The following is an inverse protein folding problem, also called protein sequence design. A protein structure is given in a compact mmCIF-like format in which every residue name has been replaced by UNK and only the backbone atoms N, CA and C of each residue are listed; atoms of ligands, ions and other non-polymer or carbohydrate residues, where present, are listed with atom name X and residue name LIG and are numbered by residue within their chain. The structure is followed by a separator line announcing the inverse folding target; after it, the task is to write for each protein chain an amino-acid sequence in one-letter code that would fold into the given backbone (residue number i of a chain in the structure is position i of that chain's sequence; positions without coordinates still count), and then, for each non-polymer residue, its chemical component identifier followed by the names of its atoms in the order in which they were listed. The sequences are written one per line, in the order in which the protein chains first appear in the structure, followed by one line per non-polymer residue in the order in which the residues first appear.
data_IF_442797454605
#
_entry.id   IF_442797454605
#
_cell.length_a   1.000
_cell.length_b   1.000
_cell.length_c   1.000
_cell.angle_alpha   90.00
_cell.angle_beta   90.00
_cell.angle_gamma   90.00
#
_symmetry.space_group_name_H-M   'P 1'
#
loop_
_entity.id
_entity.type
_entity.pdbx_description
1 polymer ?
#
# COMPACT_ATOMS: atom_id res chain seq x y z
N UNK A 1 7.69 -24.57 -38.27
CA UNK A 1 7.08 -24.22 -36.82
C UNK A 1 7.22 -22.90 -36.84
N UNK A 2 5.79 -21.86 -37.50
CA UNK A 2 6.46 -20.36 -37.66
C UNK A 2 5.45 -19.95 -36.04
N UNK A 3 6.16 -19.37 -35.58
CA UNK A 3 5.74 -18.57 -34.26
C UNK A 3 5.09 -16.99 -34.70
N UNK A 4 3.80 -17.57 -34.75
CA UNK A 4 2.91 -15.91 -35.05
C UNK A 4 3.59 -15.14 -33.88
N UNK A 5 3.43 -13.91 -34.65
CA UNK A 5 3.64 -13.14 -33.33
C UNK A 5 2.48 -12.03 -33.52
N UNK A 6 1.85 -11.65 -32.36
CA UNK A 6 0.70 -10.89 -32.52
C UNK A 6 1.18 -9.21 -32.07
N UNK A 7 0.94 -7.96 -32.98
CA UNK A 7 1.22 -6.86 -33.13
C UNK A 7 -0.35 -6.50 -32.39
N UNK A 8 -0.19 -5.83 -31.40
CA UNK A 8 -0.94 -4.95 -30.59
C UNK A 8 -1.31 -3.59 -30.97
N UNK A 9 -2.20 -3.14 -31.78
CA UNK A 9 -2.42 -1.88 -32.41
C UNK A 9 -2.90 -1.23 -30.80
N UNK A 10 -2.27 -0.17 -30.54
CA UNK A 10 -3.01 0.38 -29.37
C UNK A 10 -3.34 1.54 -30.20
N UNK A 11 -5.01 1.98 -29.66
CA UNK A 11 -5.65 2.96 -30.62
C UNK A 11 -4.98 4.70 -29.85
N UNK A 12 -4.29 5.62 -30.34
CA UNK A 12 -3.87 6.93 -29.97
C UNK A 12 -4.74 7.63 -29.98
N UNK A 13 -5.47 8.27 -29.09
CA UNK A 13 -7.00 9.59 -29.04
C UNK A 13 -5.95 10.67 -29.14
N UNK A 14 -5.62 11.10 -30.37
CA UNK A 14 -5.25 12.35 -30.46
C UNK A 14 -6.35 13.89 -30.32
N UNK A 15 -6.47 14.36 -29.62
CA UNK A 15 -7.34 15.33 -29.30
C UNK A 15 -6.57 16.67 -30.15
N UNK A 16 -7.02 17.26 -31.07
CA UNK A 16 -6.94 18.08 -31.68
C UNK A 16 -7.44 19.36 -31.17
N UNK A 17 -6.73 20.49 -30.65
CA UNK A 17 -7.25 21.60 -30.63
C UNK A 17 -6.69 22.44 -31.17
N UNK A 18 -7.75 23.10 -32.09
CA UNK A 18 -7.82 24.20 -33.38
C UNK A 18 -7.66 25.77 -32.65
N UNK A 19 -6.68 25.89 -32.56
CA UNK A 19 -6.88 27.21 -31.81
C UNK A 19 -6.23 28.32 -33.14
N UNK A 20 -7.68 29.02 -33.44
CA UNK A 20 -7.16 29.97 -34.66
C UNK A 20 -6.84 31.08 -34.45
N UNK A 21 -5.30 31.41 -34.81
CA UNK A 21 -4.80 32.61 -35.21
C UNK A 21 -3.86 32.86 -36.03
N UNK A 22 -3.52 34.39 -36.64
CA UNK A 22 -3.41 34.70 -37.91
C UNK A 22 -1.78 34.58 -37.94
N UNK A 23 -1.30 33.78 -39.26
CA UNK A 23 0.19 34.33 -39.63
C UNK A 23 1.02 33.92 -38.58
N UNK A 24 1.76 32.67 -39.01
CA UNK A 24 3.14 32.09 -39.01
C UNK A 24 3.18 30.36 -38.02
N UNK A 25 3.03 29.68 -38.62
CA UNK A 25 2.83 28.32 -38.53
C UNK A 25 4.31 27.57 -37.75
N UNK A 26 5.17 27.81 -37.13
CA UNK A 26 5.74 26.50 -36.51
C UNK A 26 4.85 25.68 -35.65
N UNK A 27 4.80 24.35 -36.94
CA UNK A 27 4.93 23.60 -36.13
C UNK A 27 4.99 22.88 -34.92
N UNK A 28 3.72 23.09 -33.64
CA UNK A 28 3.91 22.84 -32.53
C UNK A 28 4.59 21.52 -31.97
N UNK A 29 5.38 20.96 -31.91
CA UNK A 29 6.17 19.60 -32.19
C UNK A 29 4.96 19.42 -30.62
N UNK A 30 4.20 18.26 -30.64
CA UNK A 30 3.38 17.93 -29.53
C UNK A 30 4.78 16.85 -28.87
N UNK A 31 5.40 16.67 -28.41
CA UNK A 31 6.02 15.29 -27.93
C UNK A 31 5.33 14.53 -26.98
N UNK A 32 4.44 13.96 -27.67
CA UNK A 32 3.48 12.60 -26.89
C UNK A 32 4.65 11.69 -26.04
N UNK A 33 5.00 11.97 -24.81
CA UNK A 33 5.49 11.26 -23.89
C UNK A 33 4.75 9.86 -23.96
N UNK A 34 5.65 8.91 -24.94
CA UNK A 34 4.89 7.23 -24.76
C UNK A 34 5.09 6.96 -23.28
N UNK A 35 3.47 6.72 -22.54
CA UNK A 35 3.69 6.17 -21.08
C UNK A 35 4.65 4.93 -21.09
N UNK A 36 5.57 4.69 -20.25
CA UNK A 36 6.29 3.48 -20.91
C UNK A 36 5.51 2.35 -19.82
N UNK A 37 4.55 1.48 -20.22
CA UNK A 37 4.54 0.42 -19.32
C UNK A 37 5.11 -0.16 -18.47
N UNK A 38 5.55 -0.42 -17.24
CA UNK A 38 6.43 -1.16 -16.72
C UNK A 38 6.01 -3.10 -16.43
N UNK A 39 6.62 -3.81 -16.44
CA UNK A 39 6.84 -4.98 -16.81
C UNK A 39 7.61 -5.37 -14.81
N UNK A 40 7.53 -6.74 -14.72
CA UNK A 40 7.94 -7.00 -13.54
C UNK A 40 9.36 -6.88 -13.54
N UNK A 41 9.92 -7.41 -15.00
CA UNK A 41 11.65 -7.64 -15.00
C UNK A 41 12.07 -5.91 -14.79
N UNK A 42 11.43 -4.84 -15.06
CA UNK A 42 11.99 -3.76 -14.93
C UNK A 42 11.93 -3.67 -13.71
N UNK A 43 11.64 -4.39 -12.68
CA UNK A 43 11.26 -3.81 -11.32
C UNK A 43 12.78 -4.48 -10.36
N UNK A 44 13.15 -3.20 -9.71
CA UNK A 44 14.32 -3.54 -9.07
C UNK A 44 14.05 -4.29 -7.76
N UNK A 45 14.64 -5.62 -7.65
CA UNK A 45 14.60 -6.19 -5.83
C UNK A 45 15.73 -6.30 -5.56
N UNK A 46 15.44 -6.57 -3.96
CA UNK A 46 16.67 -6.78 -2.85
C UNK A 46 16.06 -7.32 -1.60
N UNK A 47 16.66 -7.52 -0.48
CA UNK A 47 16.62 -7.77 0.58
C UNK A 47 16.64 -6.77 1.93
N UNK A 48 16.11 -7.15 2.78
CA UNK A 48 16.26 -6.36 4.07
C UNK A 48 16.37 -7.45 5.09
N UNK A 49 17.94 -7.64 6.10
CA UNK A 49 17.76 -8.57 7.39
C UNK A 49 17.30 -7.46 8.66
N UNK A 50 16.86 -7.88 9.53
CA UNK A 50 16.22 -7.13 10.69
C UNK A 50 17.16 -7.84 11.79
N UNK A 51 18.00 -6.95 11.93
CA UNK A 51 18.57 -7.75 13.17
C UNK A 51 18.27 -7.97 14.03
N UNK A 52 17.15 -7.23 14.14
CA UNK A 52 16.28 -7.56 16.05
C UNK A 52 15.95 -9.50 16.43
N UNK A 53 15.59 -10.12 15.01
CA UNK A 53 15.06 -11.26 15.14
C UNK A 53 15.70 -12.33 14.15
N UNK A 54 16.64 -12.07 13.31
CA UNK A 54 17.38 -12.27 12.07
C UNK A 54 16.23 -12.64 10.64
N UNK A 55 14.94 -11.90 10.72
CA UNK A 55 13.72 -12.25 9.66
C UNK A 55 14.59 -11.64 8.49
N UNK A 56 14.49 -11.93 7.33
CA UNK A 56 14.75 -11.56 6.34
C UNK A 56 13.00 -11.15 5.28
N UNK A 57 13.01 -9.76 5.09
CA UNK A 57 11.86 -9.15 3.95
C UNK A 57 12.88 -9.05 2.41
N UNK A 58 12.26 -9.72 1.50
CA UNK A 58 12.07 -9.06 0.29
C UNK A 58 11.75 -7.23 -0.31
N UNK A 59 12.52 -7.18 -0.78
CA UNK A 59 12.37 -5.20 -0.94
C UNK A 59 12.11 -5.12 -2.63
N UNK A 60 11.28 -4.36 -2.92
CA UNK A 60 11.22 -4.01 -4.35
C UNK A 60 11.33 -2.00 -4.42
N UNK A 61 11.95 -1.73 -5.86
CA UNK A 61 12.27 -0.41 -5.84
C UNK A 61 10.56 0.41 -6.95
N UNK A 62 9.67 0.86 -6.51
CA UNK A 62 8.68 1.34 -6.65
C UNK A 62 9.21 3.08 -7.20
N UNK A 63 9.15 3.57 -7.89
CA UNK A 63 9.33 4.85 -8.39
C UNK A 63 10.90 5.19 -8.10
N UNK A 64 11.33 6.14 -6.99
CA UNK A 64 12.64 6.56 -6.15
C UNK A 64 12.39 5.70 -4.69
N UNK A 65 11.53 5.42 -3.97
CA UNK A 65 11.40 4.32 -2.77
C UNK A 65 11.37 2.83 -2.81
N UNK A 66 12.06 2.79 -1.52
CA UNK A 66 12.42 1.43 -1.79
C UNK A 66 11.43 0.63 -0.56
N UNK A 67 10.88 -0.30 -1.21
CA UNK A 67 9.74 -0.57 -0.15
C UNK A 67 9.87 -2.36 0.41
N UNK A 68 9.62 -2.62 1.76
CA UNK A 68 9.16 -4.18 1.63
C UNK A 68 8.30 -4.38 0.99
N UNK A 69 8.59 -5.31 -0.04
CA UNK A 69 7.54 -6.65 -0.41
C UNK A 69 6.77 -7.72 0.55
N UNK A 70 7.02 -7.48 1.73
CA UNK A 70 6.30 -8.71 3.25
C UNK A 70 6.37 -7.95 3.88
N UNK A 71 4.75 -8.06 4.68
CA UNK A 71 4.41 -7.25 5.72
C UNK A 71 5.37 -7.96 7.35
N UNK A 72 5.67 -7.05 7.84
CA UNK A 72 6.36 -7.08 8.64
C UNK A 72 6.12 -8.27 9.77
N UNK A 73 7.30 -9.29 10.34
CA UNK A 73 6.47 -10.58 11.12
C UNK A 73 7.33 -10.28 12.49
N UNK A 74 8.27 -8.67 13.04
CA UNK A 74 8.93 -8.83 13.85
C UNK A 74 7.75 -8.73 15.34
N UNK A 75 8.34 -9.70 16.29
CA UNK A 75 6.96 -9.86 17.11
C UNK A 75 7.53 -8.61 18.27
N UNK A 76 6.92 -7.13 18.01
CA UNK A 76 6.81 -6.44 19.17
C UNK A 76 5.90 -6.57 19.57
N UNK A 77 6.11 -5.94 21.31
CA UNK A 77 4.81 -6.16 22.93
C UNK A 77 3.47 -5.69 21.98
N UNK A 78 2.87 -6.75 22.22
CA UNK A 78 1.22 -6.12 22.00
C UNK A 78 1.09 -6.29 20.29
N UNK A 79 2.06 -6.78 19.54
CA UNK A 79 1.78 -7.14 18.33
C UNK A 79 0.67 -8.45 18.46
N UNK A 80 -0.32 -8.54 17.19
CA UNK A 80 -1.30 -9.26 17.16
C UNK A 80 -1.01 -10.43 15.99
N UNK A 81 -1.31 -11.63 16.04
CA UNK A 81 -1.45 -12.18 14.89
C UNK A 81 -3.02 -12.49 14.21
N UNK A 82 -3.29 -12.31 13.17
CA UNK A 82 -5.11 -12.70 12.99
C UNK A 82 -5.29 -13.74 13.60
N UNK A 83 -6.73 -13.69 14.72
CA UNK A 83 -7.36 -14.84 15.32
C UNK A 83 -6.31 -15.41 16.08
N UNK A 84 -5.10 -14.50 16.76
CA UNK A 84 -4.15 -15.54 17.85
C UNK A 84 -3.97 -16.35 17.41
N UNK A 85 -3.08 -16.58 16.05
CA UNK A 85 -2.92 -18.20 15.87
C UNK A 85 -1.51 -17.48 14.69
N UNK A 86 -0.51 -18.02 15.25
CA UNK A 86 0.45 -18.04 14.84
C UNK A 86 1.66 -18.14 13.18
N UNK A 87 0.58 -19.01 13.18
CA UNK A 87 0.14 -19.35 11.98
C UNK A 87 -0.12 -17.81 11.01
N UNK A 88 -0.92 -17.40 10.94
CA UNK A 88 -1.77 -16.26 9.83
C UNK A 88 0.33 -14.94 10.77
N UNK A 89 0.55 -14.89 11.73
CA UNK A 89 1.73 -14.10 11.90
C UNK A 89 2.86 -14.43 10.67
N UNK A 90 3.53 -15.55 10.73
CA UNK A 90 4.01 -16.21 9.48
C UNK A 90 3.82 -16.42 8.20
N UNK A 91 2.52 -16.53 8.09
CA UNK A 91 2.35 -16.20 6.53
C UNK A 91 1.62 -15.26 5.97
N UNK A 92 1.37 -13.90 7.09
CA UNK A 92 0.42 -12.79 6.48
C UNK A 92 0.71 -11.54 7.12
N UNK A 93 2.31 -11.80 8.09
CA UNK A 93 2.60 -10.87 8.63
C UNK A 93 1.91 -10.58 10.15
N UNK A 94 2.24 -9.45 11.18
CA UNK A 94 1.70 -9.35 12.23
C UNK A 94 1.02 -8.16 11.59
N UNK A 95 -0.21 -7.74 12.95
CA UNK A 95 -0.87 -6.48 12.71
C UNK A 95 -0.88 -5.76 14.12
N UNK A 96 -0.40 -4.35 14.11
CA UNK A 96 0.32 -4.01 15.34
C UNK A 96 -0.83 -2.39 15.61
N UNK A 97 -1.26 -2.33 16.70
CA UNK A 97 -1.97 -1.14 16.43
C UNK A 97 -1.26 0.04 16.77
N UNK A 98 -1.83 1.50 16.19
CA UNK A 98 -1.16 2.50 15.59
C UNK A 98 0.09 2.80 16.21
N UNK A 99 0.16 2.64 18.04
CA UNK A 99 1.20 3.15 18.97
C UNK A 99 2.58 2.34 19.18
N UNK A 100 2.18 0.55 18.59
CA UNK A 100 3.37 -0.22 18.70
C UNK A 100 3.68 -0.21 17.18
N UNK A 101 3.22 0.46 16.37
CA UNK A 101 3.78 0.28 14.77
C UNK A 101 4.24 1.88 15.18
N UNK A 102 4.20 2.73 15.95
CA UNK A 102 4.98 3.68 15.92
C UNK A 102 6.04 3.76 17.55
N UNK A 103 6.33 3.06 17.30
CA UNK A 103 7.13 2.85 19.09
C UNK A 103 6.73 3.48 20.08
N UNK A 104 5.75 4.25 20.48
CA UNK A 104 5.21 5.49 21.03
C UNK A 104 4.65 4.54 22.34
N UNK A 105 4.68 5.81 23.31
CA UNK A 105 4.20 5.78 24.48
C UNK A 105 2.39 5.77 24.55
N UNK A 106 2.22 5.29 25.49
CA UNK A 106 0.69 4.31 25.55
C UNK A 106 -0.33 5.96 25.76
N UNK A 107 0.10 6.99 26.56
CA UNK A 107 -0.43 8.05 26.51
C UNK A 107 -0.91 8.47 24.90
N UNK A 108 -0.21 8.18 23.90
CA UNK A 108 -0.51 8.86 22.17
C UNK A 108 -1.29 8.10 21.98
N UNK A 109 -2.02 7.01 22.58
CA UNK A 109 -3.29 6.40 21.94
C UNK A 109 -4.56 7.39 22.12
N UNK A 110 -4.36 8.43 22.96
CA UNK A 110 -5.58 9.37 22.51
C UNK A 110 -5.11 10.56 22.81
N UNK A 111 -4.06 11.35 22.65
CA UNK A 111 -3.31 12.19 22.66
C UNK A 111 -2.34 12.34 21.63
N UNK A 112 -2.84 13.22 21.04
CA UNK A 112 -1.95 13.68 19.45
C UNK A 112 -0.33 13.73 19.74
N UNK A 113 0.36 12.86 19.10
CA UNK A 113 1.78 12.71 18.79
C UNK A 113 2.31 13.96 18.27
N UNK A 114 1.43 14.28 17.20
CA UNK A 114 1.83 15.09 16.88
C UNK A 114 2.04 16.56 17.18
N UNK A 115 1.30 16.76 18.01
CA UNK A 115 1.09 18.31 18.30
C UNK A 115 2.52 17.86 20.02
N UNK A 116 3.15 16.83 20.06
CA UNK A 116 4.30 16.31 20.81
C UNK A 116 5.48 16.29 19.99
N UNK A 117 5.72 16.94 18.79
CA UNK A 117 6.85 16.90 18.03
C UNK A 117 7.80 15.43 18.26
N UNK A 118 6.97 14.54 18.63
CA UNK A 118 7.44 12.85 18.57
C UNK A 118 7.28 12.25 17.55
N UNK A 119 7.06 12.82 16.61
CA UNK A 119 6.97 11.87 15.05
C UNK A 119 8.08 12.54 13.74
N UNK A 120 9.51 11.86 13.74
CA UNK A 120 10.15 12.13 13.10
C UNK A 120 9.65 12.22 11.72
N UNK A 121 10.34 12.95 10.63
CA UNK A 121 9.56 13.04 9.22
C UNK A 121 10.02 11.49 8.94
N UNK A 122 11.18 10.56 8.79
CA UNK A 122 11.26 9.31 8.91
C UNK A 122 11.69 8.39 10.42
N UNK A 123 10.20 8.26 10.84
CA UNK A 123 9.77 8.02 11.95
C UNK A 123 10.15 6.56 11.77
N UNK A 124 11.39 5.92 12.52
CA UNK A 124 11.61 4.42 12.56
C UNK A 124 10.30 3.79 12.55
N UNK A 125 9.64 4.02 14.07
CA UNK A 125 8.56 3.08 14.37
C UNK A 125 8.98 1.63 15.04
N UNK A 126 8.43 0.69 14.44
CA UNK A 126 8.84 -0.64 14.85
C UNK A 126 9.23 -1.41 13.57
N UNK A 127 9.72 -0.94 12.46
CA UNK A 127 10.63 -1.35 11.54
C UNK A 127 11.89 -1.22 11.38
N UNK A 128 13.20 -2.39 11.36
CA UNK A 128 14.38 -2.38 11.16
C UNK A 128 15.33 -1.34 11.23
N UNK A 129 16.54 -0.94 11.41
CA UNK A 129 17.18 -0.22 11.37
C UNK A 129 17.57 0.37 9.83
N UNK A 130 17.55 1.93 9.30
CA UNK A 130 17.29 1.93 8.09
C UNK A 130 16.11 2.32 7.48
N UNK A 131 14.71 2.26 8.17
CA UNK A 131 13.82 2.16 7.50
C UNK A 131 12.31 2.39 8.19
N UNK A 132 11.11 3.15 7.82
CA UNK A 132 10.60 4.01 8.90
C UNK A 132 9.19 3.08 7.98
N UNK A 133 8.33 3.47 9.30
CA UNK A 133 6.65 3.52 8.74
C UNK A 133 6.14 4.62 7.61
N UNK A 134 5.94 4.08 6.75
CA UNK A 134 5.77 5.47 5.45
C UNK A 134 4.76 6.23 5.88
N UNK A 135 5.08 7.77 5.75
CA UNK A 135 4.55 8.61 6.06
C UNK A 135 2.78 7.84 4.81
N UNK A 136 1.63 8.78 4.96
CA UNK A 136 0.83 9.09 3.95
C UNK A 136 1.09 9.63 2.85
N UNK A 137 1.98 10.69 2.50
CA UNK A 137 2.52 11.48 1.25
C UNK A 137 3.47 10.46 0.34
N UNK A 138 4.57 9.20 1.35
CA UNK A 138 4.75 8.19 0.68
C UNK A 138 3.89 7.59 -0.20
N UNK A 139 3.10 6.80 0.76
CA UNK A 139 1.99 6.03 0.23
C UNK A 139 1.21 6.70 -1.31
N UNK A 140 1.06 7.72 -1.40
CA UNK A 140 0.60 8.83 -2.37
C UNK A 140 1.16 8.71 -3.77
N UNK A 141 2.62 9.22 -3.02
CA UNK A 141 3.64 9.03 -4.49
C UNK A 141 3.72 7.64 -4.93
N UNK A 142 3.93 6.63 -4.12
CA UNK A 142 4.30 5.48 -4.80
C UNK A 142 2.71 4.93 -5.47
N UNK A 143 1.63 5.01 -4.98
CA UNK A 143 0.12 4.87 -5.92
C UNK A 143 0.09 5.84 -7.21
N UNK A 144 0.58 7.03 -6.96
CA UNK A 144 0.94 8.00 -8.30
C UNK A 144 1.50 7.16 -9.37
N UNK A 145 2.94 6.49 -8.79
CA UNK A 145 3.61 6.50 -9.58
C UNK A 145 3.69 4.68 -10.46
N UNK A 146 2.72 4.38 -9.41
CA UNK A 146 2.14 2.98 -10.35
C UNK A 146 0.82 2.85 -10.97
N UNK A 147 0.31 4.32 -10.74
CA UNK A 147 -1.35 4.39 -11.81
C UNK A 147 -0.44 5.12 -12.95
N UNK A 148 0.57 5.60 -12.48
CA UNK A 148 1.14 6.21 -14.52
C UNK A 148 1.67 5.20 -15.14
N UNK A 149 2.48 3.90 -14.36
CA UNK A 149 2.83 2.47 -14.97
C UNK A 149 2.53 1.76 -15.14
N UNK A 150 0.69 1.33 -14.86
CA UNK A 150 0.39 0.20 -14.56
C UNK A 150 -0.41 -0.34 -15.89
N UNK A 151 -0.39 0.65 -17.27
CA UNK A 151 -1.21 0.42 -18.48
C UNK A 151 -2.81 0.98 -17.53
N UNK A 152 -3.34 -0.40 -18.04
CA UNK A 152 -5.52 -0.56 -18.22
C UNK A 152 -5.48 -0.65 -16.68
N UNK A 153 -4.69 -1.60 -15.81
CA UNK A 153 -5.07 -2.31 -14.68
C UNK A 153 -5.13 -1.09 -13.42
N UNK A 154 -5.90 -1.20 -12.55
CA UNK A 154 -6.15 -0.80 -11.42
C UNK A 154 -4.98 -0.70 -10.44
N UNK A 155 -4.67 0.16 -10.07
CA UNK A 155 -3.35 0.12 -8.84
C UNK A 155 -3.30 -0.90 -8.23
N UNK A 156 -4.60 -0.92 -7.02
CA UNK A 156 -4.80 -1.97 -6.40
C UNK A 156 -4.32 -4.00 -7.01
N UNK A 157 -4.77 -4.10 -8.27
CA UNK A 157 -4.58 -4.97 -9.37
C UNK A 157 -3.11 -5.29 -9.44
N UNK A 158 -2.06 -4.44 -9.70
CA UNK A 158 -0.70 -4.25 -10.30
C UNK A 158 -0.20 -4.22 -9.12
N UNK A 159 -0.28 -4.36 -7.65
CA UNK A 159 0.30 -4.11 -6.27
C UNK A 159 0.02 -5.72 -5.34
N UNK A 160 -1.71 -6.38 -5.89
CA UNK A 160 -2.00 -7.73 -5.25
C UNK A 160 -1.05 -8.73 -5.87
N UNK A 161 -0.58 -9.44 -4.51
CA UNK A 161 -0.37 -10.99 -4.31
C UNK A 161 -1.08 -11.72 -5.78
N UNK A 162 -0.70 -12.53 -6.43
CA UNK A 162 -1.35 -13.39 -7.37
C UNK A 162 -2.26 -14.49 -6.31
N UNK A 163 -2.04 -14.36 -5.24
CA UNK A 163 -2.35 -15.70 -4.38
C UNK A 163 -2.87 -15.32 -2.96
N UNK A 164 -3.92 -16.16 -2.09
CA UNK A 164 -4.66 -15.60 -0.84
C UNK A 164 -5.17 -14.53 -0.86
N UNK A 165 -6.22 -14.05 -2.04
CA UNK A 165 -6.99 -13.36 -2.16
C UNK A 165 -8.37 -14.24 -2.55
N UNK A 166 -9.34 -13.84 -1.32
CA UNK A 166 -10.61 -14.56 -2.19
C UNK A 166 -11.05 -14.67 -3.24
N UNK A 167 -11.77 -15.96 -4.26
CA UNK A 167 -12.23 -15.01 -5.47
C UNK A 167 -13.46 -14.50 -5.44
N UNK A 168 -13.26 -13.28 -6.01
CA UNK A 168 -14.34 -12.44 -6.08
C UNK A 168 -14.92 -12.40 -7.34
N UNK A 169 -16.33 -12.66 -7.76
CA UNK A 169 -16.86 -12.31 -9.18
C UNK A 169 -17.65 -13.72 -9.42
N UNK A 170 -18.52 -13.76 -10.08
CA UNK A 170 -19.40 -15.16 -10.81
C UNK A 170 -19.36 -15.02 -12.20
N UNK A 171 -18.74 -15.96 -12.71
CA UNK A 171 -18.12 -16.17 -14.21
C UNK A 171 -17.03 -15.44 -14.61
N UNK A 172 -17.09 -14.87 -15.96
CA UNK A 172 -15.85 -14.41 -16.54
C UNK A 172 -15.46 -13.27 -15.68
N UNK A 173 -15.26 -12.44 -15.07
CA UNK A 173 -15.20 -11.44 -14.02
C UNK A 173 -14.28 -11.97 -13.25
N UNK A 174 -12.91 -12.73 -13.24
CA UNK A 174 -12.31 -13.39 -12.58
C UNK A 174 -11.21 -12.11 -12.18
N UNK A 175 -10.54 -11.16 -11.20
CA UNK A 175 -9.79 -10.68 -11.33
C UNK A 175 -8.56 -11.09 -11.25
N UNK A 176 -7.63 -11.04 -12.87
CA UNK A 176 -6.28 -11.33 -12.30
C UNK A 176 -5.63 -10.53 -11.54
N UNK A 177 -4.74 -10.97 -10.59
CA UNK A 177 -3.81 -10.20 -9.46
C UNK A 177 -2.72 -10.13 -10.23
N UNK A 178 -1.46 -9.01 -11.12
CA UNK A 178 -0.64 -9.42 -11.80
C UNK A 178 0.40 -8.96 -10.69
N UNK A 179 0.38 -8.52 -9.89
CA UNK A 179 1.62 -8.16 -9.08
C UNK A 179 2.61 -8.03 -9.10
N UNK A 180 2.71 -6.68 -10.41
CA UNK A 180 3.61 -5.84 -11.46
C UNK A 180 4.62 -5.62 -11.43
N UNK A 181 4.51 -4.95 -9.88
CA UNK A 181 5.44 -4.10 -9.08
C UNK A 181 6.22 -4.46 -8.08
N UNK A 182 6.00 -6.32 -7.87
CA UNK A 182 6.29 -6.92 -6.90
C UNK A 182 6.53 -6.61 -5.37
N UNK A 183 5.15 -5.78 -5.33
CA UNK A 183 4.87 -5.49 -3.98
C UNK A 183 3.97 -6.30 -3.09
N UNK A 184 3.74 -7.34 -3.98
CA UNK A 184 2.84 -8.90 -2.66
C UNK A 184 1.52 -8.31 -2.22
N UNK A 185 0.95 -7.63 -2.10
CA UNK A 185 0.30 -7.20 -1.14
C UNK A 185 -0.87 -8.27 -0.86
N UNK A 186 -0.55 -8.81 0.75
CA UNK A 186 -1.52 -10.14 0.91
C UNK A 186 -2.23 -9.21 1.48
N UNK A 187 -3.46 -9.99 2.00
CA UNK A 187 -5.48 -9.87 2.35
C UNK A 187 -5.13 -10.15 3.37
N UNK A 188 -3.95 -9.93 4.48
CA UNK A 188 -4.41 -9.82 6.20
C UNK A 188 -5.45 -9.29 6.88
N UNK A 189 -6.37 -9.00 6.45
CA UNK A 189 -7.51 -8.43 7.26
C UNK A 189 -6.69 -7.53 8.34
N UNK A 190 -7.46 -7.16 9.13
CA UNK A 190 -7.41 -6.18 10.54
C UNK A 190 -7.74 -6.49 11.50
N UNK A 191 -7.30 -6.07 12.74
CA UNK A 191 -8.04 -6.44 14.35
C UNK A 191 -8.82 -4.86 14.64
N UNK A 192 -9.71 -4.74 14.84
CA UNK A 192 -10.73 -3.74 14.63
C UNK A 192 -10.65 -3.06 16.35
N UNK A 193 -11.14 -1.74 16.90
CA UNK A 193 -11.12 -1.42 17.97
C UNK A 193 -12.69 -2.28 18.46
N UNK A 194 -12.39 -2.97 19.60
CA UNK A 194 -12.98 -3.62 20.26
C UNK A 194 -14.28 -3.18 20.86
N UNK A 195 -13.87 -1.46 21.52
CA UNK A 195 -15.06 -0.52 22.02
C UNK A 195 -15.54 0.10 20.59
N UNK A 196 -15.24 -0.22 19.16
CA UNK A 196 -16.06 0.45 18.26
C UNK A 196 -17.64 -0.27 18.09
N UNK A 197 -18.31 -1.60 18.54
CA UNK A 197 -19.64 -1.64 19.23
C UNK A 197 -20.15 -2.38 17.60
N UNK A 198 -18.85 -3.63 16.74
CA UNK A 198 -18.98 -4.36 15.75
C UNK A 198 -19.40 -5.79 16.68
N UNK A 199 -19.90 -6.81 15.89
CA UNK A 199 -21.00 -7.98 16.62
C UNK A 199 -19.96 -8.77 17.55
N UNK A 200 -18.77 -8.46 18.17
CA UNK A 200 -18.23 -9.41 19.03
C UNK A 200 -16.77 -9.99 17.90
N UNK A 201 -17.12 -9.92 16.57
CA UNK A 201 -16.00 -10.33 15.74
C UNK A 201 -14.71 -9.25 15.81
N UNK A 202 -13.81 -9.54 16.30
CA UNK A 202 -12.49 -8.26 16.31
C UNK A 202 -11.45 -8.34 15.68
N UNK A 203 -11.56 -9.19 14.36
CA UNK A 203 -10.48 -10.09 13.19
C UNK A 203 -11.96 -9.78 11.76
N UNK A 204 -11.02 -8.82 11.20
CA UNK A 204 -12.35 -8.50 9.80
C UNK A 204 -11.32 -8.76 8.75
N UNK A 205 -12.07 -9.07 7.30
CA UNK A 205 -11.54 -8.77 5.71
C UNK A 205 -10.32 -9.29 5.76
N UNK A 206 -10.17 -10.94 6.49
CA UNK A 206 -9.04 -11.42 6.15
C UNK A 206 -9.66 -12.34 4.51
N UNK A 207 -8.84 -12.43 3.36
CA UNK A 207 -8.93 -12.61 2.23
C UNK A 207 -9.46 -12.28 0.77
N UNK A 208 -10.00 -10.44 2.01
CA UNK A 208 -10.55 -9.76 1.38
C UNK A 208 -10.27 -8.12 0.90
N UNK A 209 -9.30 -8.13 2.42
CA UNK A 209 -8.77 -6.44 2.30
C UNK A 209 -7.60 -6.58 3.02
N UNK A 210 -6.70 -6.14 2.46
CA UNK A 210 -5.32 -5.46 3.25
C UNK A 210 -5.67 -4.56 3.75
N UNK A 211 -4.85 -3.99 5.20
CA UNK A 211 -4.98 -2.58 5.70
C UNK A 211 -3.59 -2.38 5.90
N UNK A 212 -2.99 -0.91 5.75
CA UNK A 212 -1.63 -0.57 6.16
C UNK A 212 -1.67 0.30 7.34
N UNK A 213 -0.94 0.51 8.51
CA UNK A 213 -0.46 2.02 8.43
C UNK A 213 0.03 2.89 8.30
N UNK A 214 -0.08 4.28 8.43
CA UNK A 214 0.79 4.96 7.97
C UNK A 214 1.36 5.82 9.50
N UNK A 215 2.62 6.40 8.94
CA UNK A 215 2.88 7.03 10.17
C UNK A 215 2.20 8.55 11.11
N UNK A 216 1.39 8.90 9.70
CA UNK A 216 0.26 10.35 9.65
C UNK A 216 -0.53 10.12 10.22
N UNK A 217 -0.76 10.96 11.56
CA UNK A 217 -1.93 11.30 12.22
C UNK A 217 -2.93 12.21 11.65
N UNK A 218 -4.48 11.90 11.82
CA UNK A 218 -5.86 12.35 11.13
C UNK A 218 -5.61 13.63 11.79
N UNK A 219 -5.07 15.11 11.46
CA UNK A 219 -5.41 16.54 12.28
C UNK A 219 -6.83 16.96 11.67
N UNK A 220 -7.50 16.58 12.46
CA UNK A 220 -9.22 17.00 12.56
C UNK A 220 -9.19 18.53 12.73
N UNK A 221 -9.95 19.33 12.21
CA UNK A 221 -10.50 20.23 13.00
C UNK A 221 -10.90 20.42 14.41
N UNK A 222 -11.66 19.37 14.59
CA UNK A 222 -11.98 18.53 16.10
C UNK A 222 -11.18 17.94 16.93
N UNK A 223 -9.77 18.06 16.86
CA UNK A 223 -8.82 17.55 17.57
C UNK A 223 -8.83 16.07 17.86
N UNK A 224 -9.23 15.11 17.05
CA UNK A 224 -9.54 13.82 17.10
C UNK A 224 -8.02 13.13 16.46
N UNK A 225 -7.23 13.16 17.53
CA UNK A 225 -6.17 12.94 17.96
C UNK A 225 -6.52 11.26 18.21
N UNK A 226 -7.43 10.53 17.50
CA UNK A 226 -7.49 9.19 18.29
C UNK A 226 -7.76 8.35 16.95
N UNK A 227 -7.45 9.09 15.81
CA UNK A 227 -7.43 8.73 14.56
C UNK A 227 -5.80 8.86 13.44
N UNK A 228 -5.39 7.31 12.92
CA UNK A 228 -3.98 7.82 11.74
C UNK A 228 -4.72 6.82 10.35
N UNK A 229 -3.92 7.95 9.39
CA UNK A 229 -3.94 7.67 7.96
C UNK A 229 -3.63 6.25 7.64
N UNK A 230 -4.57 5.41 7.24
CA UNK A 230 -4.42 3.92 6.35
C UNK A 230 -4.65 3.54 5.57
N UNK A 231 -4.03 2.96 4.88
CA UNK A 231 -4.39 2.08 3.46
C UNK A 231 -4.59 1.07 3.44
N UNK A 232 -5.91 0.99 2.34
CA UNK A 232 -6.69 0.03 2.24
C UNK A 232 -6.61 -0.35 0.56
N UNK A 233 -6.33 -1.84 0.68
CA UNK A 233 -6.36 -2.51 -0.49
C UNK A 233 -7.41 -3.61 -0.73
N UNK A 234 -8.25 -3.56 -1.36
CA UNK A 234 -9.57 -4.43 -1.99
C UNK A 234 -9.38 -5.50 -2.56
N UNK A 235 -9.90 -6.53 -2.09
CA UNK A 235 -9.94 -7.97 -3.45
C UNK A 235 -11.21 -8.02 -4.54
N UNK A 236 -11.97 -7.09 -4.03
CA UNK A 236 -13.36 -6.88 -4.76
C UNK A 236 -13.06 -6.91 -6.40
N UNK A 237 -13.56 -7.40 -7.13
CA UNK A 237 -13.56 -6.91 -8.72
C UNK A 237 -14.03 -5.46 -9.19
N UNK A 238 -15.10 -5.06 -8.63
CA UNK A 238 -15.12 -3.55 -8.46
C UNK A 238 -14.39 -2.43 -7.95
N UNK A 239 -13.67 -2.53 -7.10
CA UNK A 239 -12.81 -2.26 -6.37
C UNK A 239 -11.29 -2.35 -6.49
N UNK A 240 -10.25 -1.67 -7.65
CA UNK A 240 -9.33 -1.92 -8.06
C UNK A 240 -8.03 -1.16 -7.54
N UNK A 241 -8.81 0.17 -6.89
CA UNK A 241 -7.57 1.26 -6.13
C UNK A 241 -7.20 0.60 -5.06
N UNK A 242 -6.40 1.40 -4.94
CA UNK A 242 -5.64 1.81 -3.22
C UNK A 242 -5.98 3.08 -2.57
N UNK A 243 -6.75 2.52 -1.85
CA UNK A 243 -7.52 3.85 -1.25
C UNK A 243 -6.47 4.56 0.22
N UNK A 244 -6.24 5.45 0.70
CA UNK A 244 -6.34 6.64 1.59
C UNK A 244 -7.51 6.83 2.39
N UNK A 245 -7.60 6.17 3.74
CA UNK A 245 -8.24 6.38 4.93
C UNK A 245 -8.07 7.20 6.17
N UNK A 246 -9.08 7.92 6.51
CA UNK A 246 -8.49 8.52 7.62
C UNK A 246 -9.18 8.59 8.79
N UNK A 247 -10.30 7.55 8.81
CA UNK A 247 -11.11 6.92 10.01
C UNK A 247 -10.57 5.85 10.35
N UNK A 248 -10.20 5.50 10.73
CA UNK A 248 -9.30 4.08 11.66
C UNK A 248 -8.79 4.92 12.94
N UNK A 249 -9.30 3.97 13.85
CA UNK A 249 -9.22 4.35 15.35
C UNK A 249 -7.29 3.75 15.78
N UNK A 250 -6.47 4.65 16.38
CA UNK A 250 -5.46 4.10 16.37
C UNK A 250 -5.37 2.89 17.23
N UNK A 251 -6.64 2.39 18.11
CA UNK A 251 -6.41 1.08 19.04
C UNK A 251 -6.69 0.01 17.67
N UNK A 252 -6.92 0.22 16.61
CA UNK A 252 -6.99 -0.98 15.51
C UNK A 252 -5.88 -1.44 15.36
N UNK A 253 -5.31 -2.78 14.88
CA UNK A 253 -4.21 -3.22 14.69
C UNK A 253 -4.19 -3.33 12.96
N UNK A 254 -3.53 -2.91 12.50
CA UNK A 254 -2.93 -2.85 11.01
C UNK A 254 -1.72 -3.88 10.56
N UNK A 255 -1.29 -4.47 8.97
CA UNK A 255 0.13 -4.84 9.20
C UNK A 255 0.87 -3.24 8.51
N UNK A 256 2.19 -3.40 8.54
CA UNK A 256 3.24 -2.69 8.69
C UNK A 256 4.06 -3.31 7.17
N UNK A 257 4.27 -1.88 6.24
CA UNK A 257 5.40 -2.47 5.28
C UNK A 257 5.87 -1.09 5.20
N UNK A 258 7.68 -1.48 5.89
CA UNK A 258 8.41 -0.27 5.74
C UNK A 258 8.77 0.39 4.34
N UNK A 259 9.64 1.76 4.40
CA UNK A 259 10.12 2.31 3.55
C UNK A 259 11.42 2.43 3.94
N UNK A 260 12.44 3.02 3.05
CA UNK A 260 14.06 2.97 3.09
C UNK A 260 14.16 4.43 3.22
N UNK A 261 14.55 4.91 4.32
CA UNK A 261 15.26 6.29 4.36
C UNK A 261 15.91 6.74 3.37
#
# INVERSE_FOLDING_TARGET
MMKKAYVYFCFVLAFIVVGCDDGATNPIEVKVQEETVLTRDDIKEDVVKDARDGETYRTVKIGNQWWMAENLRYAADSSLCYNDEEYFCKAYGRLYPWIIAMNLDTTYRRNGAIYADVIEPSHQGVCPKGWHVPTKTEWETMIEFVKAHNGTEGDGTSLRSPEMWAESGEGTSKVTHSDRFGFSVLPAGRHTDPMAGYDGNIYTGFTSYAYFWTSTEVNSYRNDVTKAYDVRVCGHWNDRAVQLENDKSKREAMSIRCVKN
#
